data_IF_167559779146
#
_entry.id   IF_167559779146
#
_cell.length_a   1.000
_cell.length_b   1.000
_cell.length_c   1.000
_cell.angle_alpha   90.00
_cell.angle_beta   90.00
_cell.angle_gamma   90.00
#
_symmetry.space_group_name_H-M   'P 1'
#
loop_
_entity.id
_entity.type
_entity.pdbx_description
1 polymer ?
#
# COMPACT_ATOMS: atom_id res chain seq x y z
N UNK A 1 -28.41 -29.76 76.00
CA UNK A 1 -28.64 -30.59 74.84
C UNK A 1 -28.81 -28.79 73.59
N UNK A 2 -29.84 -27.90 74.76
CA UNK A 2 -29.83 -26.57 74.03
C UNK A 2 -28.36 -25.64 73.26
N UNK A 3 -27.41 -25.80 74.20
CA UNK A 3 -25.74 -25.65 73.69
C UNK A 3 -25.42 -26.47 72.61
N UNK A 4 -25.31 -27.60 72.84
CA UNK A 4 -24.44 -28.21 71.31
C UNK A 4 -25.16 -28.27 70.24
N UNK A 5 -26.45 -28.16 70.18
CA UNK A 5 -27.36 -27.43 68.60
C UNK A 5 -26.96 -25.77 68.17
N UNK A 6 -26.19 -25.22 69.14
CA UNK A 6 -26.05 -23.79 69.04
C UNK A 6 -24.54 -23.75 68.79
N UNK A 7 -23.61 -24.86 68.96
CA UNK A 7 -22.58 -24.76 68.20
C UNK A 7 -22.76 -25.25 66.83
N UNK A 8 -23.14 -26.35 66.94
CA UNK A 8 -23.27 -27.56 65.34
C UNK A 8 -23.84 -26.54 64.54
N UNK A 9 -24.97 -25.69 64.51
CA UNK A 9 -25.53 -24.48 63.64
C UNK A 9 -24.75 -23.51 63.62
N UNK A 10 -23.73 -23.20 64.01
CA UNK A 10 -22.94 -22.01 63.87
C UNK A 10 -21.82 -22.12 63.32
N UNK A 11 -21.07 -23.50 63.30
CA UNK A 11 -19.97 -24.08 62.41
C UNK A 11 -20.61 -24.52 60.97
N UNK A 12 -21.95 -25.03 60.96
CA UNK A 12 -22.31 -25.06 59.64
C UNK A 12 -22.28 -24.01 58.80
N UNK A 13 -23.34 -23.08 59.63
CA UNK A 13 -23.09 -21.31 58.63
C UNK A 13 -22.23 -20.85 58.51
N UNK A 14 -20.59 -21.05 59.46
CA UNK A 14 -19.54 -21.01 58.85
C UNK A 14 -18.95 -21.22 57.74
N UNK A 15 -18.66 -22.69 57.75
CA UNK A 15 -19.35 -23.62 56.70
C UNK A 15 -19.78 -23.17 55.31
N UNK A 16 -20.92 -23.00 55.61
CA UNK A 16 -21.66 -22.43 54.07
C UNK A 16 -21.19 -21.21 53.65
N UNK A 17 -20.49 -20.37 54.51
CA UNK A 17 -20.17 -18.96 54.53
C UNK A 17 -19.15 -19.10 53.49
N UNK A 18 -17.96 -20.21 54.43
CA UNK A 18 -16.37 -20.38 53.50
C UNK A 18 -16.73 -20.93 52.54
N UNK A 19 -17.57 -21.83 51.56
CA UNK A 19 -17.95 -22.44 50.95
C UNK A 19 -18.37 -21.44 49.31
N UNK A 20 -19.42 -20.42 50.28
CA UNK A 20 -20.10 -19.14 48.72
C UNK A 20 -19.06 -18.10 49.16
N UNK A 21 -17.83 -18.06 49.34
CA UNK A 21 -16.84 -17.07 49.53
C UNK A 21 -15.85 -17.97 48.39
N UNK A 22 -15.41 -18.83 48.57
CA UNK A 22 -14.92 -19.81 47.85
C UNK A 22 -15.51 -19.90 46.28
N UNK A 23 -16.52 -20.05 46.05
CA UNK A 23 -17.48 -20.08 44.90
C UNK A 23 -17.30 -18.51 44.06
N UNK A 24 -17.53 -17.56 45.03
CA UNK A 24 -17.49 -16.25 44.66
C UNK A 24 -15.58 -16.17 43.95
N UNK A 25 -15.13 -16.39 45.15
CA UNK A 25 -13.30 -16.34 44.49
C UNK A 25 -13.09 -16.94 43.06
N UNK A 26 -13.53 -18.13 42.84
CA UNK A 26 -13.49 -18.57 41.79
C UNK A 26 -14.24 -18.27 40.49
N UNK A 27 -15.61 -17.77 40.65
CA UNK A 27 -15.77 -16.81 39.48
C UNK A 27 -15.12 -15.83 39.09
N UNK A 28 -14.40 -14.78 40.66
CA UNK A 28 -13.66 -13.94 40.06
C UNK A 28 -12.55 -13.51 39.18
N UNK A 29 -11.68 -14.75 39.92
CA UNK A 29 -10.80 -14.98 39.22
C UNK A 29 -10.66 -15.27 37.53
N UNK A 30 -11.91 -16.30 37.09
CA UNK A 30 -12.33 -16.72 36.37
C UNK A 30 -12.34 -15.61 35.05
N UNK A 31 -13.30 -14.79 35.86
CA UNK A 31 -14.17 -13.43 34.91
C UNK A 31 -12.46 -12.37 34.75
N UNK A 32 -11.60 -12.49 35.72
CA UNK A 32 -10.64 -11.52 35.74
C UNK A 32 -9.92 -12.69 34.30
N UNK A 33 -9.36 -13.80 34.13
CA UNK A 33 -8.80 -14.40 32.94
C UNK A 33 -9.42 -14.40 31.73
N UNK A 34 -11.20 -14.20 31.69
CA UNK A 34 -11.56 -14.12 30.42
C UNK A 34 -11.20 -12.10 29.74
N UNK A 35 -11.44 -11.38 31.19
CA UNK A 35 -11.56 -10.07 30.50
C UNK A 35 -9.67 -9.85 29.96
N UNK A 36 -8.44 -10.38 31.10
CA UNK A 36 -7.37 -10.01 30.32
C UNK A 36 -7.21 -10.78 28.82
N UNK A 37 -8.03 -11.99 28.48
CA UNK A 37 -7.20 -12.70 27.13
C UNK A 37 -8.01 -12.13 26.19
N UNK A 38 -9.74 -11.30 26.34
CA UNK A 38 -10.31 -10.24 25.83
C UNK A 38 -9.47 -9.03 25.00
N UNK A 39 -9.12 -8.34 26.34
CA UNK A 39 -7.68 -7.05 26.01
C UNK A 39 -6.80 -7.49 25.22
N UNK A 40 -6.00 -8.70 25.48
CA UNK A 40 -4.80 -9.25 24.62
C UNK A 40 -5.50 -9.45 22.82
N UNK A 41 -6.25 -9.86 22.94
CA UNK A 41 -6.53 -9.90 21.72
C UNK A 41 -6.89 -8.84 20.44
N UNK A 42 -7.76 -7.59 21.40
CA UNK A 42 -7.88 -6.24 21.36
C UNK A 42 -6.83 -5.26 20.58
N UNK A 43 -6.07 -5.73 21.81
CA UNK A 43 -4.51 -5.06 21.65
C UNK A 43 -3.64 -5.35 20.57
N UNK A 44 -3.97 -6.72 20.02
CA UNK A 44 -3.01 -7.06 18.84
C UNK A 44 -4.06 -6.87 17.65
N UNK A 45 -5.15 -6.86 17.40
CA UNK A 45 -5.94 -5.87 16.70
C UNK A 45 -5.96 -4.20 16.00
N UNK A 46 -5.60 -3.32 17.31
CA UNK A 46 -5.38 -2.02 17.24
C UNK A 46 -3.81 -1.97 16.94
N UNK A 47 -3.04 -2.93 16.71
CA UNK A 47 -1.85 -2.81 17.10
C UNK A 47 -1.46 -2.73 15.44
N UNK A 48 -2.30 -3.77 14.99
CA UNK A 48 -2.87 -4.28 13.13
C UNK A 48 -2.92 -2.84 12.92
N UNK A 49 -4.10 -2.20 12.88
CA UNK A 49 -4.91 -1.52 12.29
C UNK A 49 -3.89 -0.28 12.63
N UNK A 50 -3.23 0.20 13.40
CA UNK A 50 -2.30 1.46 13.84
C UNK A 50 -0.98 1.34 12.40
N UNK A 51 -0.20 -0.34 12.41
CA UNK A 51 0.72 -0.16 11.25
C UNK A 51 0.36 -0.07 10.14
N UNK A 52 -1.43 -0.73 9.68
CA UNK A 52 -1.91 -0.45 8.62
C UNK A 52 -2.12 1.16 8.34
N UNK A 53 -2.48 1.91 9.47
CA UNK A 53 -2.70 3.18 9.22
C UNK A 53 -1.16 4.11 8.80
N UNK A 54 -0.24 3.55 9.39
CA UNK A 54 1.07 4.55 8.91
C UNK A 54 1.71 4.00 8.02
N UNK A 55 1.40 2.60 7.29
CA UNK A 55 1.79 2.68 5.89
C UNK A 55 0.96 3.18 5.02
N UNK A 56 -0.42 3.33 5.05
CA UNK A 56 -0.94 3.50 4.31
C UNK A 56 -0.70 5.22 4.23
N UNK A 57 -0.75 5.82 5.28
CA UNK A 57 -0.19 7.50 5.55
C UNK A 57 0.71 7.64 5.07
N UNK A 58 1.80 6.45 4.88
CA UNK A 58 3.23 7.06 4.26
C UNK A 58 3.26 6.77 2.75
N UNK A 59 2.61 5.85 2.52
CA UNK A 59 2.13 5.82 0.98
C UNK A 59 1.18 6.84 0.65
N UNK A 60 -0.01 7.68 0.96
CA UNK A 60 -0.46 8.70 0.65
C UNK A 60 0.38 10.14 0.72
N UNK A 61 1.10 10.15 2.02
CA UNK A 61 2.40 11.55 1.52
C UNK A 61 3.27 11.11 0.13
N UNK A 62 3.72 10.02 0.00
CA UNK A 62 4.26 9.62 -1.26
C UNK A 62 3.91 9.74 -2.37
N UNK A 63 2.39 9.15 -2.56
CA UNK A 63 1.74 9.60 -3.92
C UNK A 63 1.35 11.17 -3.49
N UNK A 64 1.15 11.94 -2.69
CA UNK A 64 0.96 13.63 -2.88
C UNK A 64 2.32 14.15 -3.49
N UNK A 65 3.62 13.33 -2.82
CA UNK A 65 4.80 14.32 -3.29
C UNK A 65 4.97 13.88 -4.60
N UNK A 66 4.85 12.84 -5.06
CA UNK A 66 5.15 12.47 -6.78
C UNK A 66 4.35 12.95 -7.92
N UNK A 67 4.86 13.48 -8.47
CA UNK A 67 3.97 13.91 -10.27
C UNK A 67 4.90 13.40 -11.24
N UNK A 68 4.62 13.26 -12.48
CA UNK A 68 5.38 12.98 -13.48
C UNK A 68 4.73 13.46 -14.83
N UNK A 69 5.11 13.70 -15.25
CA UNK A 69 4.62 15.12 -16.72
C UNK A 69 5.05 14.41 -17.86
N UNK A 70 4.58 13.76 -19.04
CA UNK A 70 5.12 13.71 -19.91
C UNK A 70 5.59 14.94 -20.80
N UNK A 71 6.52 15.05 -21.51
CA UNK A 71 7.21 16.46 -22.27
C UNK A 71 6.78 16.50 -23.36
N UNK A 72 6.79 15.49 -24.08
CA UNK A 72 6.65 15.80 -25.69
C UNK A 72 5.67 16.73 -26.10
N UNK A 73 6.19 16.73 -27.45
CA UNK A 73 5.43 17.35 -28.21
C UNK A 73 4.41 16.34 -28.61
N UNK A 74 2.77 17.16 -28.51
CA UNK A 74 1.40 15.96 -28.38
C UNK A 74 1.13 15.90 -30.62
N UNK A 75 2.13 16.74 -31.55
CA UNK A 75 1.56 16.46 -32.80
C UNK A 75 2.47 15.71 -33.48
N UNK A 76 3.91 15.27 -32.70
CA UNK A 76 5.04 15.07 -33.23
C UNK A 76 5.81 14.15 -32.00
N UNK A 77 5.64 12.98 -32.39
CA UNK A 77 6.15 11.47 -31.47
C UNK A 77 7.58 11.09 -32.31
N UNK A 78 8.32 10.79 -31.81
CA UNK A 78 9.39 10.60 -32.31
C UNK A 78 9.42 9.18 -32.82
N UNK A 79 9.39 8.39 -33.73
CA UNK A 79 9.20 7.21 -34.37
C UNK A 79 10.53 6.24 -34.70
N UNK A 80 11.49 5.97 -34.27
CA UNK A 80 12.56 5.65 -34.66
C UNK A 80 12.14 4.29 -36.10
N UNK A 81 12.08 3.94 -37.05
CA UNK A 81 11.85 2.49 -37.96
C UNK A 81 12.59 1.86 -38.36
N UNK A 82 14.36 2.25 -37.58
CA UNK A 82 15.02 0.87 -37.67
C UNK A 82 14.89 -0.19 -36.58
N UNK A 83 14.46 1.03 -35.27
CA UNK A 83 14.21 -0.37 -34.18
C UNK A 83 12.52 -0.20 -34.32
N UNK A 84 12.44 0.00 -34.71
CA UNK A 84 10.68 0.46 -34.69
C UNK A 84 10.03 0.41 -32.71
N UNK A 85 10.04 1.36 -32.56
CA UNK A 85 9.83 2.35 -31.12
C UNK A 85 9.77 3.90 -31.44
N UNK A 86 8.86 4.43 -30.22
CA UNK A 86 8.22 5.65 -29.86
C UNK A 86 9.26 5.72 -28.85
N UNK A 87 9.60 7.00 -28.90
CA UNK A 87 10.60 7.83 -27.94
C UNK A 87 9.53 9.03 -27.23
N UNK A 88 9.10 8.44 -26.09
CA UNK A 88 8.92 9.23 -24.79
C UNK A 88 9.54 9.90 -23.78
N UNK A 89 9.37 11.26 -23.57
CA UNK A 89 10.48 11.83 -22.11
C UNK A 89 8.90 12.22 -21.23
N UNK A 90 9.10 11.48 -20.03
CA UNK A 90 8.66 11.58 -18.82
C UNK A 90 9.89 12.46 -17.88
N UNK A 91 9.35 13.60 -17.44
CA UNK A 91 10.10 14.24 -16.43
C UNK A 91 9.53 14.09 -14.85
N UNK A 92 10.11 14.17 -13.95
CA UNK A 92 9.42 13.61 -12.19
C UNK A 92 8.96 15.82 -11.96
N UNK A 93 8.12 15.75 -11.99
CA UNK A 93 7.50 17.03 -11.31
C UNK A 93 7.10 17.10 -10.19
N UNK A 94 7.57 15.93 -9.35
CA UNK A 94 7.65 15.45 -7.82
C UNK A 94 8.35 16.38 -7.05
N UNK A 95 8.77 15.38 -5.99
CA UNK A 95 9.68 15.72 -5.27
C UNK A 95 9.83 14.10 -4.27
N UNK A 96 9.51 13.46 -5.21
CA UNK A 96 9.95 12.03 -4.57
C UNK A 96 11.31 11.17 -5.74
N UNK A 97 12.02 10.71 -5.32
CA UNK A 97 13.04 9.60 -6.11
C UNK A 97 12.15 8.09 -6.37
N UNK A 98 12.01 8.29 -7.91
CA UNK A 98 11.53 7.12 -8.08
C UNK A 98 12.94 6.20 -9.11
N UNK A 99 12.44 4.75 -9.05
CA UNK A 99 13.30 3.50 -9.59
C UNK A 99 12.81 3.89 -11.09
N UNK A 100 13.67 3.86 -12.47
CA UNK A 100 12.80 3.69 -13.54
C UNK A 100 12.45 2.38 -13.94
N UNK A 101 12.75 1.30 -13.41
CA UNK A 101 12.58 -0.03 -13.76
C UNK A 101 11.57 -0.54 -13.27
N UNK A 102 10.90 0.41 -12.16
CA UNK A 102 9.43 0.37 -11.42
C UNK A 102 8.05 0.49 -11.90
N UNK A 103 8.73 1.31 -13.07
CA UNK A 103 7.27 2.02 -13.63
C UNK A 103 7.10 0.71 -14.45
N UNK A 104 5.27 1.57 -15.01
CA UNK A 104 4.51 1.11 -15.51
C UNK A 104 4.21 1.71 -17.38
N UNK A 105 4.41 0.98 -17.97
CA UNK A 105 3.85 1.80 -19.64
C UNK A 105 2.73 1.29 -19.97
N UNK A 106 1.63 2.36 -20.43
CA UNK A 106 0.02 1.91 -20.86
C UNK A 106 -0.04 2.62 -22.62
N UNK A 107 -0.17 2.25 -23.55
CA UNK A 107 -0.66 2.77 -24.50
C UNK A 107 -1.75 2.38 -25.62
N UNK A 108 -2.37 3.41 -25.14
CA UNK A 108 -4.05 3.11 -25.75
C UNK A 108 -4.69 2.02 -24.73
N UNK A 109 -4.51 2.12 -23.10
CA UNK A 109 -5.40 1.14 -22.48
C UNK A 109 -4.32 0.05 -22.43
N UNK A 110 -3.49 -0.84 -23.54
CA UNK A 110 -2.95 -1.82 -23.23
C UNK A 110 -0.95 -1.30 -22.72
N UNK A 111 -1.26 -2.57 -21.91
CA UNK A 111 0.08 -2.84 -20.84
C UNK A 111 1.09 -3.28 -22.16
N UNK A 112 2.28 -2.72 -21.77
CA UNK A 112 3.35 -2.73 -22.50
C UNK A 112 4.52 -3.58 -21.53
N UNK A 113 4.56 -4.80 -22.60
CA UNK A 113 5.75 -5.48 -21.12
C UNK A 113 6.61 -5.22 -21.16
N UNK A 114 7.60 -5.19 -20.05
CA UNK A 114 9.10 -4.55 -19.64
C UNK A 114 9.54 -4.97 -20.87
N UNK A 115 10.18 -6.31 -21.16
CA UNK A 115 10.99 -6.19 -22.26
C UNK A 115 10.87 -5.51 -23.61
N UNK A 116 9.69 -4.58 -23.88
CA UNK A 116 9.40 -3.84 -24.71
C UNK A 116 9.28 -2.24 -24.68
N UNK A 117 10.21 -2.34 -23.24
CA UNK A 117 10.14 -0.72 -22.56
C UNK A 117 11.65 -0.47 -22.45
N UNK A 118 12.25 0.21 -23.12
CA UNK A 118 13.64 0.66 -22.87
C UNK A 118 13.62 1.91 -22.18
N UNK A 119 14.10 1.85 -20.63
CA UNK A 119 14.01 3.30 -20.20
C UNK A 119 15.71 3.72 -20.18
N UNK A 120 16.28 5.13 -19.84
CA UNK A 120 17.21 5.75 -19.66
C UNK A 120 16.96 7.24 -19.34
N UNK A 121 18.27 7.35 -17.96
CA UNK A 121 17.92 8.85 -17.98
C UNK A 121 19.31 9.38 -18.38
N UNK A 122 19.04 11.15 -18.93
CA UNK A 122 19.85 11.78 -19.69
C UNK A 122 21.40 11.73 -19.40
N UNK A 123 21.17 11.67 -17.98
CA UNK A 123 22.56 11.68 -16.86
C UNK A 123 23.58 10.26 -16.52
N UNK A 124 22.44 9.18 -17.00
CA UNK A 124 23.08 7.78 -16.85
C UNK A 124 22.55 7.27 -15.26
N UNK A 125 22.09 7.98 -14.43
CA UNK A 125 21.87 7.35 -13.04
C UNK A 125 20.71 6.64 -13.10
N UNK A 126 20.86 5.56 -11.84
CA UNK A 126 19.34 4.89 -11.73
C UNK A 126 18.62 5.26 -10.89
N UNK A 127 18.76 6.46 -10.53
CA UNK A 127 17.55 7.22 -9.66
C UNK A 127 16.84 8.24 -10.30
N UNK A 128 15.49 8.17 -10.59
CA UNK A 128 14.73 9.13 -11.31
C UNK A 128 14.43 10.30 -10.32
N UNK A 129 15.42 10.96 -10.28
CA UNK A 129 15.20 12.37 -9.12
C UNK A 129 14.24 13.76 -9.38
N UNK A 130 13.44 14.39 -8.87
CA UNK A 130 12.76 15.38 -9.10
C UNK A 130 13.66 16.57 -9.85
N UNK A 131 12.96 16.98 -11.30
CA UNK A 131 13.83 17.46 -12.12
C UNK A 131 14.03 17.06 -13.45
N UNK A 132 14.41 15.46 -13.69
CA UNK A 132 15.00 14.88 -14.29
C UNK A 132 14.62 13.93 -15.21
N UNK A 133 15.02 13.72 -16.45
CA UNK A 133 13.70 13.41 -17.60
C UNK A 133 14.57 11.96 -18.29
N UNK A 134 13.54 10.99 -18.02
CA UNK A 134 13.45 9.68 -18.18
C UNK A 134 12.65 9.63 -19.60
N UNK A 135 13.92 8.83 -20.26
CA UNK A 135 13.33 8.75 -21.76
C UNK A 135 13.18 7.03 -21.69
N UNK A 136 11.92 6.90 -22.57
CA UNK A 136 11.41 5.76 -22.61
C UNK A 136 10.93 5.29 -24.53
N UNK A 137 11.57 4.03 -24.61
CA UNK A 137 12.04 3.32 -25.65
C UNK A 137 10.90 2.53 -25.79
N UNK A 138 9.29 2.73 -26.55
CA UNK A 138 8.71 1.58 -26.30
C UNK A 138 8.21 1.61 -27.81
N UNK A 139 8.11 -0.21 -27.70
CA UNK A 139 7.56 -0.95 -28.88
C UNK A 139 6.32 -1.14 -28.61
N UNK A 140 5.48 -0.67 -29.55
CA UNK A 140 3.83 -0.55 -29.14
C UNK A 140 3.06 -2.00 -29.81
N UNK A 141 1.81 -2.23 -29.65
CA UNK A 141 1.39 -2.92 -30.42
C UNK A 141 -0.34 -2.30 -30.79
N UNK A 142 -0.72 -2.58 -32.22
CA UNK A 142 0.04 -2.50 -32.82
C UNK A 142 1.08 -2.02 -33.16
N UNK A 143 2.42 -2.24 -33.93
CA UNK A 143 3.18 -1.74 -34.12
C UNK A 143 4.28 -1.60 -35.48
N UNK A 144 4.11 -0.40 -35.93
CA UNK A 144 4.01 0.75 -36.00
C UNK A 144 2.17 1.33 -35.15
N UNK A 145 2.23 1.75 -34.23
CA UNK A 145 0.69 2.97 -34.19
C UNK A 145 -0.25 2.67 -35.45
N UNK A 146 -1.54 2.73 -35.86
CA UNK A 146 -2.28 3.24 -36.82
C UNK A 146 -2.01 5.10 -36.82
N UNK A 147 -3.10 5.88 -37.95
CA UNK A 147 -2.84 7.05 -38.04
C UNK A 147 -3.83 7.15 -36.96
N UNK A 148 -3.97 8.50 -36.09
CA UNK A 148 -4.87 9.04 -35.66
C UNK A 148 -4.62 9.77 -33.92
N UNK A 149 -5.63 9.28 -32.97
CA UNK A 149 -5.36 9.88 -31.83
C UNK A 149 -4.72 9.01 -30.90
N UNK A 150 -3.81 8.96 -29.94
CA UNK A 150 -3.52 7.82 -29.22
C UNK A 150 -3.07 8.55 -27.70
N UNK A 151 -3.16 7.88 -26.73
CA UNK A 151 -2.83 8.08 -25.27
C UNK A 151 -1.54 7.43 -25.07
N UNK A 152 -0.95 7.89 -24.26
CA UNK A 152 0.35 6.82 -23.51
C UNK A 152 0.05 7.67 -21.81
N UNK A 153 0.42 6.79 -21.21
CA UNK A 153 0.59 6.88 -19.67
C UNK A 153 1.51 5.99 -18.88
N UNK A 154 2.30 6.48 -18.23
CA UNK A 154 3.68 6.31 -17.35
C UNK A 154 3.47 6.10 -15.90
N UNK A 155 3.20 4.92 -15.31
CA UNK A 155 2.76 5.05 -14.05
C UNK A 155 3.99 4.85 -12.68
N UNK A 156 4.49 5.33 -11.88
CA UNK A 156 5.19 5.01 -10.83
C UNK A 156 4.50 3.50 -9.93
N UNK A 157 5.61 3.02 -9.39
CA UNK A 157 5.46 1.96 -7.95
C UNK A 157 4.46 1.96 -7.06
N UNK A 158 4.30 3.74 -6.74
CA UNK A 158 3.32 4.15 -5.73
C UNK A 158 2.09 4.43 -6.35
N UNK A 159 1.82 4.22 -7.90
CA UNK A 159 0.54 4.72 -8.72
C UNK A 159 0.08 5.93 -9.01
N UNK A 160 0.95 6.28 -8.74
CA UNK A 160 0.87 7.97 -9.20
C UNK A 160 1.45 7.61 -11.09
N UNK A 161 0.45 8.42 -11.74
CA UNK A 161 0.87 8.20 -13.30
C UNK A 161 0.65 9.59 -13.98
N UNK A 162 1.77 10.10 -14.84
CA UNK A 162 0.97 11.03 -16.02
C UNK A 162 0.51 10.34 -17.19
N UNK A 163 -0.20 11.19 -17.90
CA UNK A 163 -0.66 10.69 -18.93
C UNK A 163 -0.72 12.22 -20.31
N UNK A 164 -0.30 11.53 -21.34
CA UNK A 164 -0.53 12.52 -22.66
C UNK A 164 -1.05 11.90 -23.80
N UNK A 165 -2.08 12.57 -24.25
CA UNK A 165 -2.48 12.29 -25.55
C UNK A 165 -1.32 12.80 -26.76
N UNK A 166 -1.79 12.18 -27.68
CA UNK A 166 -0.45 12.16 -29.18
C UNK A 166 -1.67 11.96 -30.69
N UNK A 167 -0.66 12.35 -31.86
CA UNK A 167 -1.19 12.04 -32.93
C UNK A 167 -0.16 11.17 -33.33
N UNK A 168 -0.45 10.38 -34.70
CA UNK A 168 0.40 9.60 -35.59
C UNK A 168 -0.16 9.95 -36.38
#
# INVERSE_FOLDING_TARGET
MRLMLTTERNNLLEDTAADTAITHMIFFIAAIILAISVVAVISGDVQSMMSSSSSSSRLLSDQMRTDITIVNDPEMIPYDNTTQKYTFYAKNTGKTELVPEFITVIVDGILIVPNDVDTSLVDGDVVWRPGDVLTLNVTTVPNPLGSGDHRVLVASENGKSGSMSFKT
#
